data_IF_143226327615
#
_entry.id   IF_143226327615
#
_cell.length_a   1.000
_cell.length_b   1.000
_cell.length_c   1.000
_cell.angle_alpha   90.00
_cell.angle_beta   90.00
_cell.angle_gamma   90.00
#
_symmetry.space_group_name_H-M   'P 1'
#
loop_
_entity.id
_entity.type
_entity.pdbx_description
1 polymer ?
#
# COMPACT_ATOMS: atom_id res chain seq x y z
N UNK A 1 -7.42 6.96 12.54
CA UNK A 1 -8.01 5.55 12.16
C UNK A 1 -6.72 4.83 11.04
N UNK A 2 -6.16 3.95 11.47
CA UNK A 2 -5.35 3.05 10.64
C UNK A 2 -4.77 3.07 9.07
N UNK A 3 -6.14 3.09 8.81
CA UNK A 3 -6.62 2.66 7.03
C UNK A 3 -6.18 4.08 6.70
N UNK A 4 -6.08 5.22 6.90
CA UNK A 4 -5.83 6.83 6.60
C UNK A 4 -4.16 6.69 6.57
N UNK A 5 -3.38 5.61 7.19
CA UNK A 5 -2.22 5.65 7.68
C UNK A 5 -1.17 5.00 6.37
N UNK A 6 -1.71 4.42 5.19
CA UNK A 6 -1.14 3.88 4.48
C UNK A 6 -1.52 4.74 3.29
N UNK A 7 -2.71 5.37 2.86
CA UNK A 7 -2.92 6.68 1.90
C UNK A 7 -2.03 8.02 2.39
N UNK A 8 -2.00 8.49 3.90
CA UNK A 8 -0.62 9.15 3.81
C UNK A 8 0.59 8.73 3.42
N UNK A 9 1.26 7.45 3.60
CA UNK A 9 2.17 7.00 3.19
C UNK A 9 2.83 7.24 1.92
N UNK A 10 2.09 6.48 1.31
CA UNK A 10 2.10 6.16 -0.26
C UNK A 10 1.84 7.82 -0.86
N UNK A 11 0.75 8.52 -0.55
CA UNK A 11 0.38 9.65 -1.20
C UNK A 11 1.53 10.91 -1.53
N UNK A 12 2.44 11.20 -0.07
CA UNK A 12 3.23 11.64 0.10
C UNK A 12 4.93 11.30 -0.06
N UNK A 13 4.69 9.50 0.05
CA UNK A 13 5.99 9.09 -0.71
C UNK A 13 5.96 9.30 -2.47
N UNK A 14 4.57 9.39 -2.65
CA UNK A 14 4.68 9.88 -4.38
C UNK A 14 4.97 11.26 -4.67
N UNK A 15 5.16 12.33 -3.80
CA UNK A 15 5.63 13.16 -3.73
C UNK A 15 6.97 13.43 -3.53
N UNK A 16 7.82 12.60 -2.83
CA UNK A 16 9.05 12.59 -2.76
C UNK A 16 9.72 11.65 -3.82
N UNK A 17 9.37 11.10 -4.48
CA UNK A 17 9.90 9.58 -5.20
C UNK A 17 9.59 10.51 -6.30
N UNK A 18 8.51 11.49 -7.06
CA UNK A 18 8.27 12.49 -8.13
C UNK A 18 9.34 13.57 -8.20
N UNK A 19 9.67 13.91 -6.86
CA UNK A 19 10.68 15.15 -7.04
C UNK A 19 12.04 15.08 -7.65
N UNK A 20 12.56 13.72 -6.35
CA UNK A 20 14.05 13.20 -6.28
C UNK A 20 13.96 12.42 -8.15
N UNK A 21 13.16 11.65 -8.58
CA UNK A 21 13.06 11.49 -10.14
C UNK A 21 12.07 11.93 -10.56
N UNK A 22 12.33 13.27 -11.73
CA UNK A 22 11.31 14.11 -12.20
C UNK A 22 11.10 13.53 -13.18
N UNK A 23 11.93 12.55 -14.06
CA UNK A 23 11.75 11.50 -15.09
C UNK A 23 10.75 10.38 -14.76
N UNK A 24 10.61 10.19 -13.47
CA UNK A 24 9.86 8.52 -13.15
C UNK A 24 8.62 8.97 -13.25
N UNK A 25 7.97 7.79 -13.71
CA UNK A 25 6.10 7.76 -14.07
C UNK A 25 5.71 7.22 -12.25
N UNK A 26 6.58 7.12 -11.22
CA UNK A 26 5.55 6.86 -10.09
C UNK A 26 4.87 7.29 -10.07
N UNK A 27 3.35 6.51 -9.59
CA UNK A 27 2.19 6.81 -9.19
C UNK A 27 1.70 6.17 -7.98
N UNK A 28 0.52 7.11 -7.50
CA UNK A 28 -0.54 6.41 -6.14
C UNK A 28 -1.03 5.32 -6.70
N UNK A 29 -1.35 4.28 -5.75
CA UNK A 29 -2.73 3.71 -6.19
C UNK A 29 -3.48 3.53 -4.38
N UNK A 30 -4.86 3.27 -4.93
CA UNK A 30 -5.48 1.89 -3.76
C UNK A 30 -6.04 1.53 -4.36
N UNK A 31 -6.08 0.30 -3.58
CA UNK A 31 -6.90 -0.79 -4.17
C UNK A 31 -6.88 -2.29 -3.30
N UNK A 32 -7.55 -3.62 -4.00
CA UNK A 32 -7.41 -4.41 -3.10
C UNK A 32 -5.77 -5.01 -3.03
N UNK A 33 -5.21 -5.78 -2.25
CA UNK A 33 -4.49 -5.70 -2.05
C UNK A 33 -4.09 -7.82 -0.70
N UNK A 34 -3.72 -8.54 -0.87
CA UNK A 34 -3.78 -9.74 -0.45
C UNK A 34 -2.37 -10.33 -0.03
N UNK A 35 -1.78 -10.64 1.39
CA UNK A 35 -1.08 -11.28 1.83
C UNK A 35 -0.65 -12.33 1.98
N UNK A 36 -0.45 -13.64 2.27
CA UNK A 36 -0.05 -14.96 2.78
C UNK A 36 0.42 -14.74 4.15
N UNK A 37 -0.05 -15.11 4.96
CA UNK A 37 0.35 -14.58 6.90
C UNK A 37 0.87 -16.22 7.17
N UNK A 38 0.37 -17.22 7.06
CA UNK A 38 0.48 -18.27 7.44
C UNK A 38 -0.34 -19.69 6.67
N UNK A 39 0.38 -20.99 6.89
CA UNK A 39 -0.25 -22.23 6.43
C UNK A 39 -1.28 -22.41 7.18
N UNK A 40 -2.12 -22.73 6.81
CA UNK A 40 -3.45 -23.53 7.23
C UNK A 40 -3.11 -24.90 7.78
N UNK A 41 -3.23 -25.02 9.26
CA UNK A 41 -2.77 -26.15 10.05
C UNK A 41 -3.53 -27.48 9.63
N UNK A 42 -4.80 -26.93 8.95
CA UNK A 42 -5.92 -28.21 8.87
C UNK A 42 -6.05 -28.25 7.40
N UNK A 43 -5.64 -27.59 6.49
CA UNK A 43 -6.05 -27.78 5.24
C UNK A 43 -4.35 -27.67 4.08
N UNK A 44 -4.20 -28.86 3.54
CA UNK A 44 -2.91 -28.64 2.68
C UNK A 44 -3.05 -28.15 1.90
N UNK A 45 -1.86 -27.11 1.59
CA UNK A 45 -1.62 -26.27 0.64
C UNK A 45 -2.40 -25.08 0.90
N UNK A 46 -3.54 -24.80 1.78
CA UNK A 46 -4.28 -23.67 1.96
C UNK A 46 -3.13 -22.68 2.85
N UNK A 47 -3.79 -21.38 2.74
CA UNK A 47 -3.02 -20.13 3.58
C UNK A 47 -3.88 -19.01 3.96
N UNK A 48 -3.94 -18.62 5.40
CA UNK A 48 -4.93 -17.68 5.81
C UNK A 48 -3.44 -16.05 5.24
N UNK A 49 -4.63 -15.34 4.47
CA UNK A 49 -3.88 -14.22 4.05
C UNK A 49 -4.60 -12.99 5.00
N UNK A 50 -3.85 -11.97 5.33
CA UNK A 50 -4.48 -10.59 5.35
C UNK A 50 -4.80 -9.81 4.26
N UNK A 51 -5.85 -9.63 4.05
CA UNK A 51 -6.72 -9.38 2.52
C UNK A 51 -7.58 -7.88 2.66
N UNK A 52 -6.94 -6.89 2.28
CA UNK A 52 -7.89 -5.73 2.04
C UNK A 52 -8.48 -5.32 1.04
N UNK A 53 -10.06 -5.79 0.86
CA UNK A 53 -10.87 -6.30 -0.07
C UNK A 53 -11.61 -5.15 0.08
N UNK A 54 -11.55 -4.05 -1.13
CA UNK A 54 -12.52 -2.91 -1.20
C UNK A 54 -13.38 -3.37 -2.08
N UNK A 55 -14.11 -4.32 -2.74
CA UNK A 55 -14.83 -4.55 -3.00
C UNK A 55 -16.09 -5.67 -2.01
N UNK A 56 -15.31 -6.38 -1.40
CA UNK A 56 -16.13 -6.91 0.33
C UNK A 56 -15.58 -6.74 1.55
N UNK A 57 -15.71 -5.36 1.83
CA UNK A 57 -15.55 -5.16 3.03
C UNK A 57 -15.80 -6.30 4.35
N UNK A 58 -15.21 -7.36 4.47
CA UNK A 58 -15.44 -8.51 5.54
C UNK A 58 -15.77 -7.37 6.83
N UNK A 59 -15.18 -6.25 6.82
CA UNK A 59 -15.38 -5.82 7.97
C UNK A 59 -15.63 -4.23 7.92
N UNK A 60 -16.51 -3.78 8.97
CA UNK A 60 -17.34 -2.65 8.48
C UNK A 60 -16.57 -1.18 9.05
N UNK A 61 -15.30 -1.52 7.94
CA UNK A 61 -15.19 0.25 7.61
C UNK A 61 -13.71 -0.59 6.60
N UNK A 62 -14.24 0.18 5.42
CA UNK A 62 -13.71 0.04 4.28
C UNK A 62 -11.89 -0.63 3.78
N UNK A 63 -11.76 -1.69 4.00
CA UNK A 63 -10.48 -2.36 3.96
C UNK A 63 -9.76 -2.23 2.58
N UNK A 64 -9.13 -1.12 2.28
CA UNK A 64 -8.39 -1.31 0.84
C UNK A 64 -6.68 -0.63 2.03
N UNK A 65 -5.99 -0.79 0.72
CA UNK A 65 -4.42 -1.29 0.90
C UNK A 65 -3.63 0.23 0.11
N UNK A 66 -2.97 1.05 0.02
CA UNK A 66 -2.53 2.23 -0.47
C UNK A 66 -0.94 2.04 -1.31
N UNK A 67 -0.35 1.81 -2.04
CA UNK A 67 1.08 1.91 -2.38
C UNK A 67 1.29 2.60 -3.81
N UNK A 68 2.79 2.71 -4.14
CA UNK A 68 3.12 3.45 -4.78
C UNK A 68 3.84 2.62 -6.21
N UNK A 69 3.46 2.91 -7.17
CA UNK A 69 4.19 1.99 -8.36
C UNK A 69 4.40 2.26 -9.67
N UNK A 70 5.57 1.95 -10.37
CA UNK A 70 6.37 2.40 -11.26
C UNK A 70 6.33 1.41 -12.24
N UNK A 71 6.32 1.70 -13.72
CA UNK A 71 5.76 3.08 -14.29
C UNK A 71 4.01 2.71 -14.21
N UNK A 72 3.36 3.53 -14.95
CA UNK A 72 1.57 3.65 -14.49
C UNK A 72 1.37 2.27 -15.16
N UNK A 73 0.53 1.61 -14.41
CA UNK A 73 -0.30 0.15 -14.28
C UNK A 73 -1.40 0.90 -15.70
N UNK A 74 -1.55 1.75 -15.76
CA UNK A 74 -2.12 1.81 -17.23
C UNK A 74 -1.66 0.92 -18.41
N UNK A 75 -0.20 0.54 -18.24
CA UNK A 75 0.80 -0.60 -18.90
C UNK A 75 0.77 -1.69 -18.44
N UNK A 76 -0.32 -2.25 -17.13
CA UNK A 76 -0.65 -3.59 -16.46
C UNK A 76 1.32 -4.41 -16.15
N UNK A 77 1.62 -3.47 -16.18
CA UNK A 77 3.34 -4.94 -15.86
C UNK A 77 4.25 -3.37 -14.46
N UNK A 78 4.01 -3.73 -13.63
CA UNK A 78 4.94 -2.78 -12.22
C UNK A 78 6.27 -3.26 -12.78
N UNK A 79 6.77 -2.07 -13.00
CA UNK A 79 8.70 -2.47 -12.60
C UNK A 79 8.92 -2.27 -11.20
N UNK A 80 8.29 -1.37 -10.33
CA UNK A 80 8.22 -1.47 -8.72
C UNK A 80 6.95 -1.00 -8.14
N UNK A 81 6.97 -1.57 -7.05
CA UNK A 81 6.30 -1.70 -6.11
C UNK A 81 6.77 -1.40 -4.76
N UNK A 82 6.05 0.05 -3.99
CA UNK A 82 6.69 0.61 -2.84
C UNK A 82 5.58 0.41 -1.97
N UNK A 83 5.88 0.24 -0.83
CA UNK A 83 5.05 0.45 0.22
C UNK A 83 5.89 0.91 1.56
N UNK A 84 5.61 1.99 2.14
CA UNK A 84 6.42 2.76 2.67
C UNK A 84 5.20 2.41 4.47
N UNK A 85 4.21 1.88 4.39
CA UNK A 85 3.41 1.45 5.50
C UNK A 85 3.84 -0.37 5.66
N UNK A 86 4.45 -1.07 5.05
CA UNK A 86 4.98 -2.87 5.49
C UNK A 86 4.71 -2.56 6.49
N UNK A 87 5.54 -2.24 7.25
CA UNK A 87 5.77 -2.68 8.54
C UNK A 87 4.41 -2.48 9.39
N UNK A 88 3.25 -2.05 9.15
CA UNK A 88 2.13 -2.23 9.65
C UNK A 88 1.24 -2.84 9.64
N UNK A 89 1.77 -4.45 8.57
CA UNK A 89 0.64 -5.19 7.83
C UNK A 89 0.65 -6.63 9.73
N UNK A 90 1.79 -6.79 9.69
CA UNK A 90 1.87 -7.61 11.04
C UNK A 90 0.61 -7.32 11.99
N UNK A 91 1.13 -5.99 12.21
CA UNK A 91 -0.30 -5.44 13.76
C UNK A 91 -1.32 -5.40 12.89
N UNK A 92 -1.93 -5.17 11.64
CA UNK A 92 -3.10 -5.57 11.34
C UNK A 92 -3.32 -7.07 10.89
N UNK A 93 -3.11 -7.75 10.79
CA UNK A 93 -2.91 -8.89 10.87
C UNK A 93 -3.38 -9.56 12.29
N UNK A 94 -2.84 -9.19 13.19
CA UNK A 94 -3.16 -9.46 14.74
C UNK A 94 -4.16 -8.57 15.45
N UNK A 95 -4.49 -7.42 14.82
CA UNK A 95 -5.88 -6.45 15.07
C UNK A 95 -7.16 -7.24 14.57
N UNK A 96 -6.85 -8.13 13.17
CA UNK A 96 -7.95 -9.07 12.97
C UNK A 96 -8.06 -10.66 12.69
N UNK A 97 -7.22 -11.21 14.16
CA UNK A 97 -7.10 -12.27 14.16
C UNK A 97 -6.57 -12.93 13.43
N UNK A 98 -5.69 -12.24 12.62
CA UNK A 98 -4.92 -13.15 11.52
C UNK A 98 -3.67 -13.95 12.16
N UNK A 99 -3.23 -15.25 12.01
CA UNK A 99 -2.38 -15.69 12.39
C UNK A 99 -0.64 -14.87 11.08
N UNK A 100 0.30 -14.71 11.93
CA UNK A 100 1.05 -14.68 11.60
C UNK A 100 2.60 -15.58 11.42
N UNK A 101 3.05 -16.91 10.91
CA UNK A 101 3.89 -17.32 11.19
C UNK A 101 4.44 -17.76 10.05
N UNK A 102 5.16 -16.39 9.68
CA UNK A 102 6.22 -16.28 8.75
C UNK A 102 7.59 -15.17 8.93
N UNK A 103 8.70 -14.82 8.00
CA UNK A 103 9.21 -13.97 8.41
C UNK A 103 8.37 -12.54 8.46
N UNK A 104 9.11 -11.67 9.45
CA UNK A 104 8.53 -9.99 9.25
C UNK A 104 8.68 -9.95 8.43
N UNK A 105 7.95 -9.25 7.80
CA UNK A 105 8.44 -7.70 6.49
C UNK A 105 9.01 -6.46 6.80
N UNK A 106 9.68 -6.60 6.10
CA UNK A 106 10.52 -5.14 6.24
C UNK A 106 9.80 -3.37 6.32
N UNK A 107 10.68 -2.82 7.13
CA UNK A 107 9.95 -1.86 7.37
C UNK A 107 9.18 -0.65 6.12
N UNK A 108 10.24 -1.31 4.82
CA UNK A 108 9.04 -0.65 3.66
C UNK A 108 9.47 -1.81 2.85
N UNK A 109 8.39 -1.68 1.55
CA UNK A 109 8.71 -2.77 0.64
C UNK A 109 9.15 -1.84 -0.28
N UNK A 110 10.17 -1.91 -1.44
CA UNK A 110 10.31 -1.37 -2.77
C UNK A 110 11.34 -3.14 -3.28
N UNK A 111 10.02 -3.26 -4.58
CA UNK A 111 10.40 -4.45 -4.68
C UNK A 111 9.27 -4.34 -6.22
N UNK A 112 9.93 -5.34 -7.14
CA UNK A 112 9.33 -6.13 -8.08
C UNK A 112 8.29 -6.78 -8.44
N UNK A 113 7.85 -7.01 -9.32
CA UNK A 113 6.65 -8.42 -9.15
C UNK A 113 7.03 -9.61 -8.91
N UNK A 114 8.59 -10.51 -9.26
CA UNK A 114 8.90 -11.32 -8.46
C UNK A 114 9.19 -11.12 -6.73
N UNK A 115 10.16 -10.06 -6.17
CA UNK A 115 10.04 -10.09 -4.91
C UNK A 115 8.37 -9.48 -4.23
N UNK A 116 6.99 -9.15 -4.90
CA UNK A 116 5.96 -9.83 -4.49
C UNK A 116 5.50 -10.81 -4.43
N UNK A 117 5.88 -11.74 -5.41
CA UNK A 117 6.13 -13.17 -5.26
C UNK A 117 6.57 -13.75 -3.95
N UNK A 118 7.64 -13.59 -3.57
CA UNK A 118 8.64 -13.95 -2.62
C UNK A 118 8.07 -13.49 -1.24
N UNK A 119 7.84 -12.33 -1.20
CA UNK A 119 6.78 -11.99 -0.21
C UNK A 119 5.20 -12.61 -0.09
N UNK A 120 5.13 -13.59 -0.91
CA UNK A 120 3.65 -13.95 -0.58
C UNK A 120 2.40 -12.72 -0.79
N UNK A 121 2.62 -12.06 -1.84
CA UNK A 121 1.95 -10.82 -2.11
C UNK A 121 0.66 -11.79 -3.40
N UNK A 122 -0.30 -11.72 -3.05
CA UNK A 122 -1.29 -12.91 -3.81
C UNK A 122 -1.99 -12.07 -5.17
N UNK A 123 -2.29 -10.93 -4.74
CA UNK A 123 -3.30 -9.68 -5.14
C UNK A 123 -2.89 -8.36 -4.86
N UNK A 124 -2.72 -7.94 -5.88
CA UNK A 124 -2.45 -6.23 -6.42
C UNK A 124 -3.11 -5.76 -7.05
N UNK A 125 -4.95 -5.35 -6.82
CA UNK A 125 -5.48 -4.62 -7.86
C UNK A 125 -5.86 -3.47 -7.45
N UNK A 126 -5.19 -2.32 -8.35
CA UNK A 126 -5.61 -0.80 -8.08
C UNK A 126 -7.29 -0.64 -8.53
N UNK A 127 -8.33 0.21 -7.81
CA UNK A 127 -9.02 0.69 -8.56
C UNK A 127 -9.14 2.24 -8.57
N UNK A 128 -9.56 2.56 -9.77
CA UNK A 128 -8.82 3.91 -9.62
C UNK A 128 -10.02 5.04 -9.12
N UNK A 129 -11.17 4.77 -9.55
CA UNK A 129 -12.26 5.41 -8.58
C UNK A 129 -11.97 5.64 -6.62
N UNK A 130 -11.53 4.50 -6.68
CA UNK A 130 -11.33 4.57 -4.80
C UNK A 130 -10.04 5.35 -5.09
N UNK A 131 -9.09 5.45 -5.63
CA UNK A 131 -7.35 6.09 -5.92
C UNK A 131 -7.95 7.68 -5.80
N UNK A 132 -8.13 7.68 -6.94
CA UNK A 132 -9.04 9.20 -6.98
C UNK A 132 -10.11 10.07 -5.86
N UNK A 133 -10.80 8.91 -5.57
CA UNK A 133 -11.52 9.79 -4.44
C UNK A 133 -11.01 9.77 -2.97
N UNK A 134 -9.76 8.96 -2.80
CA UNK A 134 -8.96 9.06 -1.61
C UNK A 134 -7.95 10.61 -1.69
N UNK A 135 -7.04 10.71 -2.79
CA UNK A 135 -6.38 11.39 -3.12
C UNK A 135 -7.15 13.12 -3.22
N UNK A 136 -8.32 13.18 -3.49
CA UNK A 136 -8.90 14.57 -2.99
C UNK A 136 -9.35 14.58 -1.87
N UNK A 137 -9.84 13.40 -1.42
CA UNK A 137 -10.07 13.62 0.43
C UNK A 137 -9.11 13.96 1.48
N UNK A 138 -7.44 13.40 0.81
CA UNK A 138 -6.78 13.82 1.70
C UNK A 138 -6.13 15.05 1.61
N UNK A 139 -6.24 15.36 0.21
CA UNK A 139 -5.88 17.00 -0.05
C UNK A 139 -6.78 17.83 0.38
N UNK A 140 -7.86 17.75 0.85
CA UNK A 140 -8.71 18.74 1.79
C UNK A 140 -8.75 18.42 2.94
N UNK A 141 -8.40 17.60 3.26
CA UNK A 141 -7.81 17.39 4.89
C UNK A 141 -6.30 18.37 5.38
N UNK A 142 -7.12 19.43 6.24
CA UNK A 142 -6.51 20.70 7.06
C UNK A 142 -4.94 19.59 7.62
N UNK A 143 -4.84 18.98 8.17
CA UNK A 143 -3.59 17.95 8.78
C UNK A 143 -2.49 17.70 7.30
N UNK A 144 -2.88 17.19 6.33
CA UNK A 144 -2.26 16.25 5.34
C UNK A 144 -1.91 17.43 4.47
N UNK A 145 -2.47 18.35 4.07
CA UNK A 145 -2.46 19.78 3.38
C UNK A 145 -0.76 20.36 4.09
N UNK A 146 -0.90 20.60 5.22
CA UNK A 146 0.44 20.87 6.08
C UNK A 146 1.29 19.97 6.02
N UNK A 147 1.26 18.85 6.07
CA UNK A 147 2.17 17.98 5.91
C UNK A 147 3.10 17.83 4.08
N UNK A 148 2.18 17.59 3.34
CA UNK A 148 2.45 17.79 1.78
C UNK A 148 2.72 19.18 1.94
N UNK A 149 2.54 20.55 2.09
CA UNK A 149 3.25 21.89 2.06
C UNK A 149 4.74 21.90 2.61
N UNK A 150 4.85 21.06 3.88
CA UNK A 150 6.00 21.44 4.77
C UNK A 150 7.37 19.98 3.62
N UNK A 151 6.44 19.10 3.78
CA UNK A 151 7.37 18.01 2.57
C UNK A 151 8.01 19.00 1.13
N UNK A 152 6.97 19.59 0.36
CA UNK A 152 7.26 20.26 -1.29
C UNK A 152 8.10 21.10 -0.44
N UNK A 153 8.44 21.98 0.99
CA UNK A 153 8.98 22.82 0.90
C UNK A 153 10.51 22.40 1.09
N UNK A 154 10.84 21.29 1.76
CA UNK A 154 11.89 20.69 2.12
C UNK A 154 12.44 20.40 1.15
N UNK A 155 11.54 19.33 0.10
CA UNK A 155 12.05 18.99 -0.91
C UNK A 155 12.62 19.96 -2.06
N UNK A 156 11.98 21.20 -1.94
CA UNK A 156 12.48 22.41 -2.99
C UNK A 156 13.77 23.44 -2.24
N UNK A 157 14.14 22.48 -0.48
CA UNK A 157 15.53 22.91 -0.57
C UNK A 157 16.56 21.81 -0.88
N UNK A 158 16.36 20.93 -1.21
CA UNK A 158 17.47 20.14 -1.43
C UNK A 158 17.62 20.49 -3.20
#
# INVERSE_FOLDING_TARGET
MPDRACAWYALLGTLLLRRLSPKSCYSFYAGTFEICTSPDPTEAGVWYALCFDAHQPLIPDQEFHCWIAHPDPAQRIYSEVIDFSARHLETRAREFGIPWNRDPVPDFIWTDVAGLEQLKVRQLRPIVDLTDRITRTLLQEPAFRRAWQSLATTLNSL
#
